data_IF_227449507918
#
_entry.id   IF_227449507918
#
_cell.length_a   1.000
_cell.length_b   1.000
_cell.length_c   1.000
_cell.angle_alpha   90.00
_cell.angle_beta   90.00
_cell.angle_gamma   90.00
#
_symmetry.space_group_name_H-M   'P 1'
#
loop_
_entity.id
_entity.type
_entity.pdbx_description
1 polymer ?
#
# COMPACT_ATOMS: atom_id res chain seq x y z
N UNK A 1 13.30 20.60 -21.78
CA UNK A 1 13.68 19.79 -20.77
C UNK A 1 12.22 19.45 -20.12
N UNK A 2 11.49 18.44 -19.72
CA UNK A 2 10.72 18.37 -18.97
C UNK A 2 11.28 17.90 -17.29
N UNK A 3 10.85 19.07 -16.22
CA UNK A 3 11.65 18.60 -15.10
C UNK A 3 10.77 17.62 -14.68
N UNK A 4 11.84 16.68 -13.77
CA UNK A 4 11.88 15.96 -12.91
C UNK A 4 10.74 16.30 -11.52
N UNK A 5 9.71 15.95 -11.22
CA UNK A 5 8.43 16.45 -10.17
C UNK A 5 9.22 16.01 -8.87
N UNK A 6 9.44 17.33 -7.78
CA UNK A 6 10.69 16.99 -6.99
C UNK A 6 10.39 16.27 -5.86
N UNK A 7 8.84 16.32 -5.54
CA UNK A 7 8.80 14.79 -4.53
C UNK A 7 8.13 13.82 -4.79
N UNK A 8 7.55 13.62 -6.04
CA UNK A 8 7.34 12.26 -6.77
C UNK A 8 8.24 11.42 -7.04
N UNK A 9 7.68 10.26 -7.23
CA UNK A 9 9.25 8.75 -7.77
C UNK A 9 8.35 7.97 -8.20
N UNK A 10 9.14 7.16 -9.00
CA UNK A 10 8.70 5.76 -9.42
C UNK A 10 9.67 4.94 -8.42
N UNK A 11 8.87 4.02 -7.83
CA UNK A 11 9.69 2.92 -7.32
C UNK A 11 9.53 1.41 -7.92
N UNK A 12 10.38 0.79 -8.27
CA UNK A 12 10.49 -0.24 -8.49
C UNK A 12 11.54 -1.65 -7.82
N UNK A 13 10.25 -2.93 -7.62
CA UNK A 13 11.15 -3.89 -7.06
C UNK A 13 11.05 -4.86 -6.76
N UNK A 14 10.42 -5.37 -6.08
CA UNK A 14 10.15 -7.02 -5.60
C UNK A 14 9.22 -6.75 -4.44
N UNK A 15 7.99 -7.43 -4.69
CA UNK A 15 6.87 -8.17 -3.45
C UNK A 15 6.89 -9.54 -3.40
N UNK A 16 7.22 -9.90 -1.98
CA UNK A 16 7.72 -10.89 -1.30
C UNK A 16 6.55 -11.45 -0.41
N UNK A 17 5.58 -13.00 -0.76
CA UNK A 17 4.51 -13.55 0.33
C UNK A 17 5.36 -14.48 0.69
N UNK A 18 5.11 -14.95 2.04
CA UNK A 18 5.75 -16.22 2.95
C UNK A 18 4.31 -16.34 3.75
N UNK A 19 3.65 -17.44 3.00
CA UNK A 19 3.39 -18.37 4.39
C UNK A 19 3.59 -19.50 5.08
N UNK A 20 3.88 -19.52 6.66
CA UNK A 20 4.46 -20.78 7.33
C UNK A 20 3.56 -21.72 7.90
N UNK A 21 2.58 -21.40 8.03
CA UNK A 21 1.43 -22.15 7.94
C UNK A 21 -0.12 -22.24 7.99
N UNK A 22 -0.70 -23.33 7.65
CA UNK A 22 -0.23 -24.47 8.19
C UNK A 22 0.38 -25.37 6.84
N UNK A 23 0.71 -24.73 5.61
CA UNK A 23 1.42 -25.33 4.61
C UNK A 23 2.36 -23.77 4.25
N UNK A 24 3.48 -24.55 4.10
CA UNK A 24 4.36 -23.60 3.45
C UNK A 24 4.39 -23.20 2.06
N UNK A 25 4.70 -21.84 1.70
CA UNK A 25 4.26 -21.55 0.37
C UNK A 25 5.04 -19.93 0.25
N UNK A 26 5.61 -20.17 -0.52
CA UNK A 26 6.42 -18.59 -1.33
C UNK A 26 6.40 -18.16 -2.16
N UNK A 27 6.51 -16.75 -2.65
CA UNK A 27 6.67 -16.54 -4.16
C UNK A 27 7.04 -14.71 -3.98
N UNK A 28 7.57 -14.72 -5.07
CA UNK A 28 8.01 -13.28 -5.07
C UNK A 28 7.60 -12.62 -7.18
N UNK A 29 7.39 -11.50 -7.09
CA UNK A 29 7.24 -11.01 -7.96
C UNK A 29 7.95 -9.37 -8.52
N UNK A 30 8.11 -9.29 -9.55
CA UNK A 30 8.42 -7.47 -9.58
C UNK A 30 7.58 -6.63 -9.89
N UNK A 31 7.30 -5.87 -9.01
CA UNK A 31 6.49 -4.68 -8.82
C UNK A 31 6.80 -3.30 -9.15
N UNK A 32 6.00 -2.54 -9.42
CA UNK A 32 6.35 -0.79 -10.32
C UNK A 32 4.94 -0.31 -9.21
N UNK A 33 5.48 0.77 -8.30
CA UNK A 33 4.60 1.38 -7.69
C UNK A 33 5.41 2.72 -7.85
N UNK A 34 3.80 3.69 -8.48
CA UNK A 34 4.10 5.38 -8.17
C UNK A 34 4.22 6.15 -6.48
N UNK A 35 4.81 6.70 -5.97
CA UNK A 35 5.10 7.46 -4.80
C UNK A 35 4.56 8.87 -5.39
N UNK A 36 3.74 9.47 -5.46
CA UNK A 36 2.89 10.81 -5.39
C UNK A 36 2.63 11.65 -4.46
N UNK A 37 3.73 12.98 -4.19
CA UNK A 37 2.66 14.44 -3.52
C UNK A 37 1.60 14.19 -4.40
N UNK A 38 0.86 14.52 -3.68
CA UNK A 38 -0.93 14.94 -3.98
C UNK A 38 -0.91 16.20 -4.62
N UNK A 39 0.05 16.91 -4.80
CA UNK A 39 0.36 18.53 -4.62
C UNK A 39 0.52 18.68 -6.38
N UNK A 40 1.64 17.38 -6.60
CA UNK A 40 2.53 17.67 -7.45
C UNK A 40 0.96 16.55 -8.80
N UNK A 41 -0.30 16.14 -8.66
CA UNK A 41 -1.27 15.38 -9.14
C UNK A 41 -0.97 15.99 -10.51
N UNK A 42 -0.98 17.47 -10.68
CA UNK A 42 -1.56 18.00 -12.01
C UNK A 42 -0.51 17.66 -12.93
N UNK A 43 0.69 18.13 -12.46
CA UNK A 43 2.48 18.45 -13.04
C UNK A 43 2.72 16.47 -13.53
N UNK A 44 2.04 15.75 -12.76
CA UNK A 44 1.63 14.24 -13.90
C UNK A 44 1.20 13.63 -14.77
N UNK A 45 0.13 14.67 -14.90
CA UNK A 45 -0.54 14.26 -15.56
C UNK A 45 0.40 15.53 -17.44
N UNK A 46 0.67 15.95 -16.71
CA UNK A 46 1.62 16.87 -17.71
C UNK A 46 2.99 16.64 -18.43
N UNK A 47 3.37 15.28 -17.98
CA UNK A 47 4.54 14.67 -18.04
C UNK A 47 4.32 13.80 -19.42
N UNK A 48 3.49 13.64 -19.43
CA UNK A 48 3.49 13.15 -21.13
C UNK A 48 2.45 12.18 -21.26
N UNK A 49 1.97 12.74 -22.43
CA UNK A 49 0.35 12.20 -22.83
C UNK A 49 0.15 10.67 -22.11
N UNK A 50 0.83 9.66 -21.91
CA UNK A 50 0.71 8.54 -21.96
C UNK A 50 0.56 8.45 -20.17
N UNK A 51 0.58 9.40 -19.69
CA UNK A 51 0.12 9.62 -17.79
C UNK A 51 -0.90 10.42 -17.78
N UNK A 52 -2.63 10.36 -18.17
CA UNK A 52 -3.67 10.97 -18.60
C UNK A 52 -4.66 10.29 -17.85
N UNK A 53 -5.84 10.79 -18.10
CA UNK A 53 -6.96 10.17 -17.47
C UNK A 53 -7.25 8.88 -18.32
N UNK A 54 -6.75 8.49 -19.94
CA UNK A 54 -7.44 7.57 -20.52
C UNK A 54 -6.06 7.17 -20.60
N UNK A 55 -5.20 7.07 -20.47
CA UNK A 55 -3.68 6.42 -20.66
C UNK A 55 -3.29 5.47 -19.89
N UNK A 56 -2.15 4.85 -20.61
CA UNK A 56 -1.18 3.66 -19.99
C UNK A 56 -1.34 4.06 -18.67
N UNK A 57 -1.15 5.31 -18.18
CA UNK A 57 -0.50 5.22 -16.95
C UNK A 57 -1.34 6.09 -15.93
N UNK A 58 -2.52 6.13 -14.75
CA UNK A 58 -3.37 7.49 -14.86
C UNK A 58 -3.43 7.15 -12.79
N UNK A 59 -3.57 8.21 -12.56
CA UNK A 59 -3.62 8.07 -11.15
C UNK A 59 -5.45 9.01 -10.63
N UNK A 60 -6.01 8.48 -10.42
CA UNK A 60 -7.33 9.15 -10.21
C UNK A 60 -7.93 9.22 -8.75
N UNK A 61 -8.10 10.27 -8.13
CA UNK A 61 -8.43 10.73 -6.55
C UNK A 61 -9.56 9.52 -6.01
N UNK A 62 -10.66 9.36 -6.70
CA UNK A 62 -11.90 8.27 -6.74
C UNK A 62 -11.67 7.16 -6.55
N UNK A 63 -10.34 7.12 -6.67
CA UNK A 63 -10.03 5.22 -6.36
C UNK A 63 -9.64 4.99 -5.50
N UNK A 64 -9.33 6.55 -4.30
CA UNK A 64 -8.50 5.70 -3.07
C UNK A 64 -10.09 6.68 -2.11
N UNK A 65 -9.96 6.26 -0.59
CA UNK A 65 -10.56 6.55 0.37
C UNK A 65 -12.06 6.84 -0.27
N UNK A 66 -13.37 6.05 -0.82
CA UNK A 66 -13.82 6.27 -1.99
C UNK A 66 -15.41 6.87 -1.43
N UNK A 67 -15.40 6.42 -0.32
CA UNK A 67 -16.44 6.79 1.29
C UNK A 67 -16.55 8.45 1.11
N UNK A 68 -15.31 9.17 0.55
CA UNK A 68 -14.87 10.47 0.90
C UNK A 68 -14.65 11.47 -0.32
N UNK A 69 -14.02 10.54 -1.19
CA UNK A 69 -14.15 11.47 -2.48
C UNK A 69 -15.20 11.19 -3.58
N UNK A 70 -16.00 10.31 -3.48
CA UNK A 70 -16.59 10.43 -4.52
C UNK A 70 -17.99 11.18 -4.06
N UNK A 71 -18.08 11.56 -2.86
CA UNK A 71 -18.76 13.15 -2.34
C UNK A 71 -17.92 14.26 -2.35
N UNK A 72 -17.16 14.29 -3.67
CA UNK A 72 -16.52 15.86 -3.57
C UNK A 72 -15.47 15.80 -2.96
N UNK A 73 -14.84 15.54 -1.77
CA UNK A 73 -13.54 15.71 -1.01
C UNK A 73 -12.68 15.20 -1.97
N UNK A 74 -11.48 16.26 -1.89
CA UNK A 74 -9.84 15.86 -2.50
C UNK A 74 -9.42 15.17 -1.83
N UNK A 75 -8.78 14.14 -2.17
CA UNK A 75 -7.96 12.95 -1.53
C UNK A 75 -7.02 13.53 -0.48
N UNK A 76 -6.34 14.72 -0.53
CA UNK A 76 -5.67 14.85 1.01
C UNK A 76 -6.49 15.29 1.75
N UNK A 77 -7.78 16.22 1.99
CA UNK A 77 -8.37 16.82 2.73
C UNK A 77 -9.27 15.38 3.27
N UNK A 78 -9.75 13.69 2.56
CA UNK A 78 -10.33 12.65 3.18
C UNK A 78 -9.21 11.91 3.60
N UNK A 79 -7.63 12.20 3.37
CA UNK A 79 -6.94 11.44 4.02
C UNK A 79 -6.76 12.61 5.55
N UNK A 80 -6.80 13.86 5.19
CA UNK A 80 -6.23 13.98 6.49
C UNK A 80 -7.60 13.75 7.84
N UNK A 81 -8.95 14.33 7.05
CA UNK A 81 -10.09 13.82 7.83
C UNK A 81 -9.94 12.36 8.52
N UNK A 82 -9.78 11.38 7.95
CA UNK A 82 -9.45 9.90 8.85
C UNK A 82 -8.31 10.00 9.69
N UNK A 83 -7.51 9.99 9.00
CA UNK A 83 -6.41 10.09 9.88
C UNK A 83 -6.59 11.22 11.51
N UNK A 84 -7.23 12.70 11.48
CA UNK A 84 -7.88 13.23 12.13
C UNK A 84 -9.01 12.50 13.06
N UNK A 85 -10.03 11.72 12.55
CA UNK A 85 -10.62 10.48 13.78
C UNK A 85 -10.09 9.89 14.06
N UNK A 86 -9.08 9.25 14.00
CA UNK A 86 -8.45 8.04 14.26
C UNK A 86 -7.32 8.66 15.47
N UNK A 87 -6.17 9.58 15.11
CA UNK A 87 -5.43 10.17 16.10
C UNK A 87 -5.91 11.31 16.74
N UNK A 88 -7.36 12.03 16.74
CA UNK A 88 -7.65 13.38 17.62
C UNK A 88 -7.07 14.33 17.27
N UNK A 89 -6.13 14.39 15.87
CA UNK A 89 -5.25 15.07 15.89
C UNK A 89 -4.96 15.61 14.02
N UNK A 90 -5.35 16.35 13.42
CA UNK A 90 -5.33 16.99 12.65
C UNK A 90 -3.53 17.52 12.40
N UNK A 91 -3.36 17.00 10.88
CA UNK A 91 -2.01 16.57 10.13
C UNK A 91 -2.01 17.70 8.70
N UNK A 92 -1.50 18.98 8.85
CA UNK A 92 -1.45 19.94 7.87
C UNK A 92 -0.40 19.64 6.82
N UNK A 93 0.52 19.14 6.65
CA UNK A 93 2.09 18.96 5.90
C UNK A 93 1.08 18.20 4.39
N UNK A 94 2.25 18.02 4.04
CA UNK A 94 1.99 16.87 2.31
C UNK A 94 1.67 15.91 2.54
N UNK A 95 0.79 15.46 1.61
CA UNK A 95 0.34 13.81 1.61
C UNK A 95 0.59 13.58 0.73
N UNK A 96 1.67 12.13 0.79
CA UNK A 96 2.23 11.60 -0.19
C UNK A 96 1.96 9.85 -0.29
N UNK A 97 1.37 9.60 -1.06
CA UNK A 97 0.87 8.34 -1.67
C UNK A 97 1.85 7.24 -2.26
N UNK A 98 1.90 5.96 -1.65
CA UNK A 98 2.88 4.83 -2.37
C UNK A 98 1.71 3.80 -2.88
N UNK A 99 1.26 3.64 -4.42
CA UNK A 99 0.43 3.13 -4.55
C UNK A 99 0.69 2.47 -6.34
N UNK A 100 0.05 1.67 -6.81
CA UNK A 100 -0.15 1.17 -8.04
C UNK A 100 -1.26 1.69 -8.67
N UNK A 101 -0.65 2.66 -9.52
CA UNK A 101 -1.75 3.46 -10.22
C UNK A 101 -2.43 2.52 -11.47
N UNK A 102 -3.78 2.94 -11.83
CA UNK A 102 -4.03 2.50 -13.27
C UNK A 102 -3.42 2.11 -14.22
N UNK A 103 -3.27 1.28 -14.92
CA UNK A 103 -2.90 0.66 -16.19
C UNK A 103 -4.09 0.36 -17.04
N UNK A 104 -4.15 1.07 -18.16
CA UNK A 104 -4.75 0.60 -19.26
C UNK A 104 -6.21 1.22 -18.84
N UNK A 105 -6.57 2.17 -17.99
CA UNK A 105 -7.96 1.76 -17.19
C UNK A 105 -8.72 1.24 -16.37
N UNK A 106 -7.59 -0.04 -16.04
CA UNK A 106 -8.02 -0.67 -15.11
C UNK A 106 -7.41 -0.55 -13.50
N UNK A 107 -8.29 -0.79 -12.44
CA UNK A 107 -7.65 -0.28 -11.64
C UNK A 107 -7.85 -1.38 -10.82
N UNK A 108 -6.55 -1.93 -9.79
CA UNK A 108 -6.57 -3.03 -8.84
C UNK A 108 -5.40 -2.43 -7.75
N UNK A 109 -5.88 -2.12 -6.73
CA UNK A 109 -4.96 -1.95 -5.64
C UNK A 109 -5.05 -2.80 -4.22
N UNK A 110 -4.10 -4.17 -3.92
CA UNK A 110 -4.68 -4.44 -2.89
C UNK A 110 -4.33 -3.92 -1.88
N UNK A 111 -3.23 -2.59 -1.80
CA UNK A 111 -2.78 -1.83 -0.34
C UNK A 111 -2.46 -0.72 -1.01
N UNK A 112 -2.71 0.51 -0.61
CA UNK A 112 -2.13 1.44 -0.83
C UNK A 112 -1.51 2.50 0.48
N UNK A 113 -0.35 2.73 0.77
CA UNK A 113 0.09 3.88 1.98
C UNK A 113 0.58 5.03 1.62
N UNK A 114 -0.62 5.79 2.45
CA UNK A 114 -0.13 7.31 2.41
C UNK A 114 0.10 8.14 3.56
N UNK A 115 1.79 8.87 2.92
CA UNK A 115 2.32 9.06 4.18
C UNK A 115 2.26 10.47 4.63
N UNK A 116 1.16 10.89 5.67
CA UNK A 116 0.80 12.16 6.29
C UNK A 116 2.50 12.49 7.16
N UNK A 117 2.71 14.01 6.64
CA UNK A 117 3.49 14.88 7.37
C UNK A 117 2.81 16.12 7.54
N UNK A 118 4.14 16.56 8.94
CA UNK A 118 3.74 17.63 9.15
C UNK A 118 4.53 18.63 8.11
N UNK A 119 4.22 20.42 8.73
CA UNK A 119 4.78 21.47 7.98
C UNK A 119 6.00 21.47 8.22
N UNK A 120 7.13 20.71 8.61
CA UNK A 120 8.52 20.64 8.97
C UNK A 120 8.60 19.58 8.15
N UNK A 121 8.04 18.73 7.30
CA UNK A 121 8.08 17.41 6.71
C UNK A 121 8.62 16.07 7.33
N UNK A 122 8.55 16.55 8.54
CA UNK A 122 8.02 14.80 9.62
C UNK A 122 6.86 14.20 9.26
N UNK A 123 7.61 12.60 9.27
CA UNK A 123 6.10 11.65 9.20
C UNK A 123 5.62 11.63 10.47
N UNK A 124 4.34 11.89 10.01
CA UNK A 124 3.51 11.97 11.67
C UNK A 124 2.38 10.68 11.79
N UNK A 125 1.76 10.06 10.27
CA UNK A 125 1.42 9.03 10.35
C UNK A 125 1.26 8.38 9.28
N UNK A 126 1.34 6.94 8.54
CA UNK A 126 0.68 6.40 8.06
C UNK A 126 -0.62 5.76 7.41
N UNK A 127 -1.39 5.95 6.85
CA UNK A 127 -2.70 5.79 6.36
C UNK A 127 -2.51 4.19 5.39
N UNK A 128 -2.98 3.13 5.55
CA UNK A 128 -2.89 1.82 5.30
C UNK A 128 -4.46 1.94 4.60
N UNK A 129 -4.62 1.79 3.23
CA UNK A 129 -5.95 1.48 2.84
C UNK A 129 -5.49 0.07 1.84
N UNK A 130 -6.50 -1.11 2.59
CA UNK A 130 -6.23 -2.17 2.12
C UNK A 130 -7.58 -2.82 1.81
N UNK A 131 -7.61 -3.12 0.74
CA UNK A 131 -8.76 -3.58 -0.26
C UNK A 131 -8.63 -5.14 -0.33
N UNK A 132 -10.00 -5.89 -0.04
CA UNK A 132 -10.41 -7.52 -0.24
C UNK A 132 -10.33 -7.86 -1.54
N UNK A 133 -9.65 -9.14 -1.88
CA UNK A 133 -10.18 -9.83 -2.88
C UNK A 133 -11.12 -11.44 -2.49
N UNK A 134 -12.18 -11.76 -3.21
CA UNK A 134 -13.20 -11.13 -5.03
C UNK A 134 -13.83 -9.88 -3.78
N UNK A 135 -14.46 -9.44 -2.36
CA UNK A 135 -15.33 -9.19 -2.42
C UNK A 135 -15.19 -6.95 -2.26
N UNK A 136 -14.01 -7.01 -2.65
CA UNK A 136 -13.32 -5.23 -3.15
C UNK A 136 -13.46 -3.95 -1.98
N UNK A 137 -14.13 -4.77 -1.00
CA UNK A 137 -14.32 -4.03 0.69
C UNK A 137 -12.71 -3.50 1.09
N UNK A 138 -13.12 -2.49 1.71
CA UNK A 138 -11.97 -1.31 2.10
C UNK A 138 -11.96 -1.20 3.41
N UNK A 139 -10.39 -1.19 4.18
CA UNK A 139 -10.35 -1.04 5.46
C UNK A 139 -8.98 -0.23 6.20
N UNK A 140 -9.00 0.84 6.66
CA UNK A 140 -8.43 1.89 7.05
C UNK A 140 -7.01 1.49 7.97
N UNK A 141 -5.86 1.34 8.63
CA UNK A 141 -4.99 0.91 9.50
C UNK A 141 -4.34 2.63 9.50
N UNK A 142 -4.63 2.99 10.56
CA UNK A 142 -3.57 4.64 10.95
C UNK A 142 -3.00 4.26 11.66
N UNK A 143 -1.64 4.59 11.52
CA UNK A 143 -0.09 4.19 12.39
C UNK A 143 0.62 5.43 12.57
N UNK A 144 0.31 5.36 13.71
CA UNK A 144 1.01 6.92 14.07
C UNK A 144 2.60 6.96 14.36
N UNK A 145 3.19 7.82 13.83
CA UNK A 145 4.78 7.79 13.75
C UNK A 145 5.38 8.73 14.71
N UNK A 146 5.99 7.71 15.93
CA UNK A 146 6.32 8.61 17.14
C UNK A 146 7.34 8.75 17.05
N UNK A 147 8.27 8.05 15.73
CA UNK A 147 9.85 8.12 15.78
C UNK A 147 10.43 8.61 14.67
N UNK A 148 11.78 8.70 14.15
CA UNK A 148 12.26 9.41 13.06
C UNK A 148 13.01 8.40 12.37
N UNK A 149 12.85 7.96 11.27
CA UNK A 149 13.45 6.97 10.46
C UNK A 149 12.28 5.40 10.52
N UNK A 150 12.39 4.92 11.12
CA UNK A 150 11.24 3.43 10.78
C UNK A 150 10.57 3.85 11.66
N UNK A 151 8.97 3.05 11.15
CA UNK A 151 7.96 2.91 11.36
C UNK A 151 7.78 1.67 12.34
N UNK A 152 7.91 1.16 13.69
CA UNK A 152 7.26 -0.19 13.61
C UNK A 152 5.72 -0.02 14.70
N UNK A 153 5.19 -0.83 14.29
CA UNK A 153 3.59 -0.91 15.09
C UNK A 153 2.82 -2.67 14.76
N UNK A 154 2.26 -2.37 15.41
CA UNK A 154 1.34 -3.71 16.01
C UNK A 154 -0.58 -3.19 16.07
N UNK A 155 -1.06 -3.87 15.08
CA UNK A 155 -2.26 -3.89 15.58
C UNK A 155 -3.51 -4.97 14.74
N UNK A 156 -4.71 -5.28 15.92
CA UNK A 156 -5.30 -6.40 15.46
C UNK A 156 -6.38 -6.38 14.29
N UNK A 157 -5.64 -7.28 13.47
CA UNK A 157 -6.15 -7.81 12.49
C UNK A 157 -7.64 -8.00 12.16
N UNK A 158 -8.43 -6.85 12.22
CA UNK A 158 -10.19 -7.35 11.69
C UNK A 158 -10.60 -6.93 10.52
N UNK A 159 -9.91 -6.57 9.69
CA UNK A 159 -10.50 -6.96 8.02
C UNK A 159 -9.74 -8.46 7.79
N UNK A 160 -10.85 -9.06 6.72
CA UNK A 160 -10.85 -10.37 6.21
C UNK A 160 -10.20 -9.92 4.44
N UNK A 161 -8.63 -9.73 4.50
CA UNK A 161 -8.17 -9.60 3.20
C UNK A 161 -8.02 -10.63 2.58
N UNK A 162 -7.87 -11.96 2.90
CA UNK A 162 -7.80 -13.01 2.13
C UNK A 162 -8.81 -14.28 2.57
N UNK A 163 -9.32 -15.43 1.80
CA UNK A 163 -10.42 -16.37 2.28
C UNK A 163 -9.12 -17.75 2.82
N UNK A 164 -7.87 -17.56 3.26
CA UNK A 164 -6.62 -18.06 3.55
C UNK A 164 -6.19 -18.08 4.29
N UNK A 165 -7.03 -17.01 5.06
CA UNK A 165 -6.23 -16.84 6.42
C UNK A 165 -6.97 -16.55 7.24
N UNK A 166 -6.86 -16.68 8.93
CA UNK A 166 -8.02 -16.59 9.99
C UNK A 166 -8.33 -14.98 10.04
N UNK A 167 -9.42 -14.79 10.93
CA UNK A 167 -9.34 -13.43 10.57
C UNK A 167 -8.68 -12.73 12.22
N UNK A 168 -8.42 -13.95 12.89
CA UNK A 168 -8.67 -13.11 14.50
C UNK A 168 -6.72 -13.16 14.38
N UNK A 169 -5.50 -12.73 14.18
CA UNK A 169 -4.78 -12.30 13.99
C UNK A 169 -4.00 -10.80 14.44
N UNK A 170 -2.71 -10.53 14.64
CA UNK A 170 -2.22 -9.61 14.89
C UNK A 170 -1.12 -9.08 14.00
N UNK A 171 -1.35 -8.23 12.92
CA UNK A 171 -0.35 -7.05 12.17
C UNK A 171 0.71 -6.40 13.43
N UNK A 172 1.97 -7.16 12.67
CA UNK A 172 2.87 -6.54 12.78
C UNK A 172 3.45 -5.47 11.46
N UNK A 173 3.82 -4.78 11.72
CA UNK A 173 4.19 -3.56 10.62
C UNK A 173 5.37 -2.82 10.65
N UNK A 174 6.24 -3.17 9.94
CA UNK A 174 7.53 -2.11 10.22
C UNK A 174 7.65 -1.16 8.21
N UNK A 175 8.08 0.19 8.51
CA UNK A 175 8.54 0.78 7.27
C UNK A 175 9.95 1.92 6.98
N UNK A 176 10.43 1.37 6.38
CA UNK A 176 11.73 2.28 6.22
C UNK A 176 11.62 3.38 6.11
N UNK A 177 11.97 4.38 6.52
CA UNK A 177 11.95 5.90 6.20
C UNK A 177 12.05 6.02 4.14
N UNK A 178 11.32 6.90 4.13
CA UNK A 178 11.25 7.14 2.25
C UNK A 178 12.65 7.51 1.96
N UNK A 179 13.26 7.25 1.04
CA UNK A 179 14.88 7.24 0.47
C UNK A 179 14.79 6.97 -0.82
N UNK A 180 16.45 6.65 -1.27
CA UNK A 180 16.56 5.63 -2.44
C UNK A 180 16.10 4.11 -2.30
N UNK A 181 16.03 4.07 -0.89
CA UNK A 181 15.42 2.59 -0.81
C UNK A 181 14.41 2.64 0.20
N UNK A 182 13.07 1.64 -0.30
CA UNK A 182 11.98 2.14 0.23
C UNK A 182 11.67 0.24 0.93
N UNK A 183 11.13 0.04 2.50
CA UNK A 183 10.65 -1.14 2.10
C UNK A 183 9.65 -1.23 3.39
N UNK A 184 8.92 -2.40 2.99
CA UNK A 184 7.51 -2.57 3.96
C UNK A 184 7.63 -3.87 4.34
N UNK A 185 7.30 -3.95 5.28
CA UNK A 185 7.14 -5.29 5.89
C UNK A 185 5.59 -5.41 6.75
N UNK A 186 4.63 -6.76 6.64
CA UNK A 186 3.97 -7.00 7.36
C UNK A 186 3.53 -8.23 7.24
N UNK A 187 3.55 -8.49 8.81
CA UNK A 187 3.59 -10.23 8.96
C UNK A 187 2.43 -10.12 9.88
N UNK A 188 1.53 -11.38 9.80
CA UNK A 188 0.23 -11.95 10.15
C UNK A 188 0.85 -12.94 11.51
N UNK A 189 0.77 -12.84 12.47
CA UNK A 189 0.77 -13.36 13.81
C UNK A 189 -0.44 -14.19 14.56
N UNK A 190 -0.59 -15.44 15.10
CA UNK A 190 -1.41 -15.86 16.14
C UNK A 190 -0.33 -16.30 17.38
N UNK A 191 -1.02 -15.36 18.58
CA UNK A 191 -0.05 -15.34 19.19
C UNK A 191 1.55 -15.34 19.72
N UNK A 192 2.53 -16.30 19.28
CA UNK A 192 3.82 -16.62 19.38
C UNK A 192 3.86 -16.82 17.83
N UNK A 193 2.98 -17.39 17.46
CA UNK A 193 3.29 -17.67 15.82
C UNK A 193 3.28 -16.79 14.90
N UNK A 194 4.00 -16.76 13.82
CA UNK A 194 4.24 -15.72 12.47
C UNK A 194 3.56 -16.54 11.24
N UNK A 195 2.42 -16.99 11.09
CA UNK A 195 1.66 -17.61 9.82
C UNK A 195 2.10 -17.12 8.54
N UNK A 196 1.83 -15.64 8.26
CA UNK A 196 2.45 -15.02 7.20
C UNK A 196 2.99 -14.00 7.25
N UNK A 197 3.52 -13.81 5.93
CA UNK A 197 4.32 -12.53 5.46
C UNK A 197 4.04 -11.97 4.27
N UNK A 198 4.26 -10.54 4.21
CA UNK A 198 4.78 -9.73 2.92
C UNK A 198 5.56 -8.59 3.00
N UNK A 199 6.43 -8.79 2.49
CA UNK A 199 7.75 -7.71 2.24
C UNK A 199 7.64 -6.60 0.70
N UNK A 200 7.57 -5.22 0.69
CA UNK A 200 8.34 -4.68 -0.05
C UNK A 200 9.36 -4.43 -0.01
N UNK A 201 10.57 -4.59 -0.96
CA UNK A 201 12.11 -3.98 -1.45
C UNK A 201 12.11 -3.04 -2.65
N UNK A 202 12.31 -2.01 -2.33
CA UNK A 202 11.75 -1.05 -3.60
C UNK A 202 12.66 0.06 -3.75
N UNK A 203 12.96 0.51 -5.43
CA UNK A 203 14.39 1.04 -5.31
C UNK A 203 13.81 2.80 -5.77
N UNK A 204 14.43 3.46 -5.25
CA UNK A 204 13.79 5.01 -6.09
C UNK A 204 14.58 5.04 -7.51
N UNK A 205 13.09 6.05 -8.35
CA UNK A 205 13.86 6.42 -9.64
C UNK A 205 13.17 7.98 -10.00
N UNK A 206 13.69 8.75 -9.96
CA UNK A 206 13.00 9.89 -10.72
C UNK A 206 11.96 10.01 -11.48
N UNK A 207 11.09 10.96 -11.20
CA UNK A 207 9.61 10.47 -11.97
C UNK A 207 9.51 12.10 -12.91
N UNK A 208 10.07 11.42 -14.37
CA UNK A 208 10.54 12.04 -15.63
C UNK A 208 9.35 11.31 -16.35
N UNK A 209 10.10 11.87 -17.39
CA UNK A 209 9.02 11.53 -19.11
C UNK A 209 9.51 10.07 -19.60
N UNK A 210 10.81 10.62 -19.60
CA UNK A 210 11.90 8.89 -19.85
C UNK A 210 11.59 7.90 -18.92
N UNK A 211 11.98 8.25 -18.00
CA UNK A 211 11.79 7.26 -16.63
C UNK A 211 10.46 6.78 -16.59
N UNK A 212 9.62 7.52 -16.48
CA UNK A 212 7.78 6.85 -16.66
C UNK A 212 7.79 6.01 -18.21
N UNK A 213 8.25 6.61 -19.48
CA UNK A 213 7.72 5.76 -20.41
C UNK A 213 9.25 4.46 -20.24
N UNK A 214 10.23 4.02 -19.45
CA UNK A 214 10.77 2.71 -19.47
C UNK A 214 9.87 2.30 -18.07
N UNK A 215 9.36 2.91 -17.41
CA UNK A 215 8.38 2.46 -16.49
C UNK A 215 7.40 1.53 -16.93
N UNK A 216 6.91 2.09 -17.68
CA UNK A 216 5.55 1.80 -18.68
C UNK A 216 6.14 0.36 -19.68
N UNK A 217 7.25 0.41 -20.30
CA UNK A 217 7.80 -0.67 -20.84
C UNK A 217 8.43 -2.00 -19.93
N UNK A 218 8.44 -1.79 -18.59
CA UNK A 218 8.89 -2.52 -17.97
C UNK A 218 8.34 -3.32 -17.36
N UNK A 219 6.79 -2.10 -16.99
CA UNK A 219 5.56 -3.08 -16.32
C UNK A 219 3.87 -2.70 -17.43
N UNK A 220 4.25 -3.13 -18.39
CA UNK A 220 3.13 -3.03 -19.47
C UNK A 220 1.71 -2.74 -19.13
N UNK A 221 1.46 -4.07 -18.40
CA UNK A 221 0.36 -4.39 -17.98
C UNK A 221 0.06 -5.01 -16.32
N UNK A 222 0.83 -3.88 -15.33
CA UNK A 222 0.83 -4.13 -14.32
C UNK A 222 -0.32 -4.49 -13.82
N UNK A 223 -1.37 -3.91 -13.40
CA UNK A 223 -2.72 -4.36 -12.96
C UNK A 223 -3.11 -5.97 -13.46
N UNK A 224 -3.50 -5.87 -14.67
CA UNK A 224 -3.35 -7.45 -15.23
C UNK A 224 -2.91 -8.37 -14.47
N UNK A 225 -1.41 -8.26 -14.72
CA UNK A 225 -0.35 -9.31 -14.36
C UNK A 225 -0.93 -9.04 -12.74
N UNK A 226 -1.12 -8.71 -11.78
CA UNK A 226 -1.12 -8.45 -10.40
C UNK A 226 -2.80 -9.17 -10.07
N UNK A 227 -3.74 -8.90 -11.17
CA UNK A 227 -4.82 -9.99 -11.01
C UNK A 227 -4.78 -11.26 -11.01
N UNK A 228 -3.97 -11.23 -12.14
CA UNK A 228 -3.79 -13.24 -12.91
C UNK A 228 -2.95 -13.75 -11.65
N UNK A 229 -1.87 -12.84 -11.57
CA UNK A 229 -0.85 -13.33 -10.15
C UNK A 229 -1.51 -13.95 -8.45
N UNK A 230 -2.89 -12.80 -8.79
CA UNK A 230 -3.57 -13.69 -6.81
C UNK A 230 -4.71 -14.46 -7.41
N UNK A 231 -5.26 -14.59 -8.73
CA UNK A 231 -6.18 -16.10 -9.14
C UNK A 231 -4.84 -16.84 -9.37
N UNK A 232 -3.99 -17.09 -10.11
CA UNK A 232 -2.96 -18.26 -9.96
C UNK A 232 -2.72 -18.69 -8.60
N UNK A 233 -2.14 -17.82 -7.12
CA UNK A 233 -1.72 -18.34 -6.61
C UNK A 233 -2.99 -18.47 -5.14
N UNK A 234 -4.21 -18.17 -5.47
CA UNK A 234 -5.28 -18.41 -4.45
C UNK A 234 -5.60 -20.30 -5.28
N UNK A 235 -5.58 -20.09 -6.50
CA UNK A 235 -5.71 -21.54 -7.10
C UNK A 235 -4.46 -22.57 -6.66
N UNK A 236 -3.41 -22.38 -6.30
CA UNK A 236 -1.85 -22.79 -5.57
C UNK A 236 -2.38 -23.01 -4.28
N UNK A 237 -3.20 -22.46 -3.79
CA UNK A 237 -3.53 -22.41 -2.59
C UNK A 237 -4.30 -23.90 -2.29
N UNK A 238 -5.66 -23.79 -3.01
CA UNK A 238 -6.62 -24.90 -3.00
C UNK A 238 -5.81 -26.05 -3.67
N UNK A 239 -5.25 -26.53 -4.50
CA UNK A 239 -4.68 -27.31 -4.74
C UNK A 239 -3.23 -27.80 -3.65
N UNK A 240 -3.29 -27.11 -2.33
CA UNK A 240 -2.55 -27.16 -1.27
C UNK A 240 -3.29 -27.91 -0.63
N UNK A 241 -4.87 -27.94 -0.06
CA UNK A 241 -5.97 -28.04 0.33
C UNK A 241 -5.64 -27.22 1.79
N UNK A 242 -5.06 -25.60 1.47
CA UNK A 242 -5.00 -24.98 2.57
C UNK A 242 -6.83 -24.78 3.14
N UNK A 243 -7.08 -24.61 4.03
CA UNK A 243 -8.30 -24.59 4.55
C UNK A 243 -8.85 -22.91 4.11
N UNK A 244 -10.12 -22.65 3.86
CA UNK A 244 -10.85 -21.67 3.38
C UNK A 244 -11.38 -21.25 4.65
N UNK A 245 -11.69 -19.93 5.30
CA UNK A 245 -12.23 -19.50 6.30
C UNK A 245 -13.41 -18.45 5.77
N UNK A 246 -14.46 -18.80 5.99
CA UNK A 246 -15.79 -18.28 5.70
C UNK A 246 -15.78 -15.90 5.94
N UNK A 247 -16.34 -15.72 4.97
CA UNK A 247 -15.96 -13.97 4.88
C UNK A 247 -17.23 -13.53 6.43
N UNK A 248 -16.32 -12.82 7.24
CA UNK A 248 -16.90 -12.40 8.00
C UNK A 248 -16.94 -10.62 7.89
N UNK A 249 -17.82 -9.94 7.31
CA UNK A 249 -17.46 -8.14 7.30
C UNK A 249 -16.51 -7.68 8.25
N UNK A 250 -15.98 -6.58 7.99
CA UNK A 250 -15.19 -5.80 9.03
C UNK A 250 -15.91 -5.32 10.10
N UNK A 251 -15.60 -5.04 11.42
CA UNK A 251 -16.02 -3.99 12.11
C UNK A 251 -15.61 -2.64 12.21
N UNK A 252 -16.48 -1.97 11.90
CA UNK A 252 -15.92 -0.59 11.80
C UNK A 252 -15.64 -0.22 10.22
N UNK A 253 -14.58 0.98 9.95
CA UNK A 253 -13.73 1.40 8.70
C UNK A 253 -12.43 1.60 9.03
N UNK A 254 -11.95 1.76 10.10
CA UNK A 254 -10.52 1.42 10.40
C UNK A 254 -9.73 1.55 11.91
N UNK A 255 -8.97 1.39 11.91
CA UNK A 255 -8.38 0.84 13.03
C UNK A 255 -6.81 1.53 13.64
N UNK A 256 -6.55 2.09 14.71
CA UNK A 256 -5.70 2.35 15.44
C UNK A 256 -4.15 1.65 15.66
N UNK A 257 -2.86 1.69 14.67
CA UNK A 257 -1.83 0.75 15.44
C UNK A 257 -1.38 1.48 16.06
N UNK A 258 -0.86 0.47 17.19
CA UNK A 258 -0.29 0.82 18.28
C UNK A 258 1.42 0.62 18.30
N UNK A 259 2.26 1.61 19.10
CA UNK A 259 3.55 1.14 18.41
C UNK A 259 4.37 -0.23 19.26
N UNK A 260 4.68 -0.40 18.48
CA UNK A 260 5.56 -1.89 18.83
C UNK A 260 7.02 -1.68 19.43
N UNK A 261 6.84 -2.23 20.38
CA UNK A 261 8.32 -2.04 20.86
C UNK A 261 9.50 -3.11 21.75
N UNK A 262 8.88 -4.22 20.99
CA UNK A 262 9.37 -5.44 21.09
C UNK A 262 10.36 -5.19 19.20
N UNK A 263 11.84 -6.09 19.76
CA UNK A 263 12.33 -6.15 18.50
C UNK A 263 12.13 -7.16 17.50
N UNK A 264 11.53 -7.07 16.38
CA UNK A 264 11.72 -7.76 15.21
C UNK A 264 13.23 -8.08 14.56
N UNK A 265 13.71 -9.58 14.94
CA UNK A 265 15.12 -9.50 14.28
C UNK A 265 15.12 -8.96 12.91
N UNK A 266 16.48 -8.45 12.87
CA UNK A 266 17.45 -7.63 11.88
C UNK A 266 17.40 -8.17 10.42
N UNK A 267 16.64 -9.44 10.14
CA UNK A 267 17.01 -10.25 8.89
C UNK A 267 16.06 -10.15 7.88
N UNK A 268 15.54 -8.90 7.75
CA UNK A 268 14.02 -8.74 6.88
C UNK A 268 13.77 -7.77 6.02
N UNK A 269 14.83 -6.76 5.94
CA UNK A 269 14.60 -5.68 5.24
C UNK A 269 15.55 -5.29 4.25
#
# INVERSE_FOLDING_TARGET
MSTALAHSALYSGWVRHRRFAPRAHAFRYRIGLLYLDLAEQQALTELSPLAGRLAAFCFRETDYLPEFTRNGTGLADAVRQRVAEALGKRIDGPIRVLTQPRSWGLSFNPVSFFYCFDADEQLRAVLCEVSNTPWRERYHYVLPANQVGKLRCSVAKTFHVSPFLPRELEYRMSFSAVGERLGVHMADWQGATKLFDASLSLQRQSLDRASLHRYLLSFPWMTGKTVAAIYWQALRLLLKRIPIFDHSPAEGTFRVARPHVKDMPHEEL
#
